data_IF_990518430145
#
_entry.id   IF_990518430145
#
_cell.length_a   1.000
_cell.length_b   1.000
_cell.length_c   1.000
_cell.angle_alpha   90.00
_cell.angle_beta   90.00
_cell.angle_gamma   90.00
#
_symmetry.space_group_name_H-M   'P 1'
#
loop_
_entity.id
_entity.type
_entity.pdbx_description
1 polymer ?
#
# COMPACT_ATOMS: atom_id res chain seq x y z
N UNK A 1 4.68 6.71 -20.77
CA UNK A 1 3.68 6.18 -20.07
C UNK A 1 3.22 6.38 -18.85
N UNK A 2 2.37 6.27 -18.18
CA UNK A 2 1.88 6.66 -16.95
C UNK A 2 1.29 4.92 -16.68
N UNK A 3 1.61 4.63 -15.20
CA UNK A 3 0.14 3.29 -15.17
C UNK A 3 -0.16 3.98 -13.70
N UNK A 4 -1.76 3.57 -13.73
CA UNK A 4 -2.85 3.45 -12.07
C UNK A 4 -2.21 2.72 -11.11
N UNK A 5 -2.87 3.10 -9.78
CA UNK A 5 -2.53 2.14 -9.37
C UNK A 5 -3.87 1.00 -9.87
N UNK A 6 -4.88 0.96 -10.27
CA UNK A 6 -5.66 0.00 -10.60
C UNK A 6 -4.93 -1.12 -11.63
N UNK A 7 -4.09 -0.36 -12.37
CA UNK A 7 -3.04 -1.44 -13.69
C UNK A 7 -1.90 -2.09 -12.88
N UNK A 8 -1.59 -0.89 -11.45
CA UNK A 8 -0.81 -2.09 -10.72
C UNK A 8 -1.09 -3.02 -9.98
N UNK A 9 -2.09 -2.96 -9.38
CA UNK A 9 -3.06 -4.05 -8.63
C UNK A 9 -3.36 -5.59 -9.86
N UNK A 10 -4.38 -4.90 -10.96
CA UNK A 10 -4.48 -5.74 -11.91
C UNK A 10 -2.78 -6.63 -12.01
N UNK A 11 -1.70 -5.85 -12.55
CA UNK A 11 -0.58 -6.71 -12.61
C UNK A 11 -0.15 -7.18 -11.90
N UNK A 12 0.07 -7.43 -10.46
CA UNK A 12 0.39 -8.18 -9.05
C UNK A 12 -0.38 -9.45 -9.44
N UNK A 13 -2.09 -9.09 -9.26
CA UNK A 13 -2.82 -10.01 -9.38
C UNK A 13 -2.56 -11.35 -10.75
N UNK A 14 -2.74 -10.96 -11.71
CA UNK A 14 -1.87 -11.54 -13.03
C UNK A 14 -0.49 -12.37 -12.60
N UNK A 15 0.26 -11.59 -12.02
CA UNK A 15 1.85 -12.25 -11.43
C UNK A 15 1.05 -13.39 -10.48
N UNK A 16 0.39 -12.81 -9.49
CA UNK A 16 0.07 -14.21 -8.50
C UNK A 16 -0.56 -15.13 -9.18
N UNK A 17 -1.43 -14.98 -9.94
CA UNK A 17 -2.57 -16.37 -10.57
C UNK A 17 -1.25 -17.12 -11.74
N UNK A 18 -0.52 -16.45 -11.88
CA UNK A 18 -0.09 -17.89 -12.95
C UNK A 18 1.16 -18.17 -12.30
N UNK A 19 1.92 -17.29 -11.82
CA UNK A 19 3.21 -17.53 -10.68
C UNK A 19 3.29 -18.63 -10.15
N UNK A 20 4.35 -19.63 -10.14
CA UNK A 20 4.70 -20.54 -9.05
C UNK A 20 6.46 -20.92 -8.91
N UNK A 21 6.92 -19.39 -8.92
CA UNK A 21 8.18 -19.54 -8.68
C UNK A 21 8.39 -18.07 -7.18
N UNK A 22 9.41 -18.30 -6.16
CA UNK A 22 9.06 -17.18 -5.51
C UNK A 22 9.77 -15.79 -5.85
N UNK A 23 10.31 -15.69 -7.18
CA UNK A 23 10.48 -14.57 -7.53
C UNK A 23 9.22 -14.06 -8.26
N UNK A 24 8.04 -14.78 -8.37
CA UNK A 24 7.13 -13.97 -8.85
C UNK A 24 5.86 -13.78 -7.95
N UNK A 25 6.01 -14.69 -6.63
CA UNK A 25 5.49 -14.20 -5.56
C UNK A 25 6.02 -12.82 -4.37
N UNK A 26 7.33 -12.57 -4.73
CA UNK A 26 7.79 -11.37 -4.59
C UNK A 26 7.63 -10.61 -5.68
N UNK A 27 7.82 -10.48 -6.57
CA UNK A 27 6.99 -9.77 -7.97
C UNK A 27 5.61 -9.17 -7.57
N UNK A 28 4.70 -10.35 -7.03
CA UNK A 28 3.43 -9.93 -6.96
C UNK A 28 2.89 -8.54 -5.44
N UNK A 29 3.69 -8.92 -4.65
CA UNK A 29 3.92 -8.06 -3.56
C UNK A 29 4.39 -7.10 -3.71
N UNK A 30 5.66 -6.57 -4.17
CA UNK A 30 5.89 -5.52 -5.05
C UNK A 30 5.42 -4.52 -5.45
N UNK A 31 4.68 -5.30 -6.69
CA UNK A 31 3.94 -4.66 -7.58
C UNK A 31 1.78 -4.08 -6.68
N UNK A 32 1.57 -5.07 -5.71
CA UNK A 32 0.92 -4.92 -5.16
C UNK A 32 0.95 -3.46 -3.82
N UNK A 33 2.29 -3.38 -3.57
CA UNK A 33 2.72 -2.45 -2.35
C UNK A 33 2.42 -1.05 -3.33
N UNK A 34 3.06 -0.97 -4.38
CA UNK A 34 3.21 0.22 -5.16
C UNK A 34 1.74 0.93 -5.80
N UNK A 35 0.73 -0.40 -6.07
CA UNK A 35 -1.42 -0.36 -6.42
C UNK A 35 -1.43 0.50 -5.41
N UNK A 36 -1.22 0.13 -3.87
CA UNK A 36 -1.43 0.61 -2.61
C UNK A 36 -1.32 1.57 -1.96
N UNK A 37 -0.03 2.26 -2.45
CA UNK A 37 1.22 3.59 -1.56
C UNK A 37 0.28 4.22 -2.91
N UNK A 38 0.35 4.25 -4.09
CA UNK A 38 -0.10 5.53 -5.35
C UNK A 38 -1.64 5.79 -5.15
N UNK A 39 -2.26 4.38 -4.60
CA UNK A 39 -3.91 5.08 -4.56
C UNK A 39 -3.93 5.72 -2.95
N UNK A 40 -3.34 5.22 -2.28
CA UNK A 40 -3.37 6.43 -0.63
C UNK A 40 -2.90 7.51 -0.82
N UNK A 41 -1.62 7.50 -1.46
CA UNK A 41 -0.84 9.03 -1.61
C UNK A 41 -1.61 9.79 -2.40
N UNK A 42 -2.43 9.54 -3.46
CA UNK A 42 -3.60 9.99 -3.77
C UNK A 42 -4.71 10.32 -3.06
N UNK A 43 -5.39 10.08 -1.68
CA UNK A 43 -6.24 10.45 -1.05
C UNK A 43 -5.28 11.11 0.07
N UNK A 44 -4.50 10.82 0.07
CA UNK A 44 -3.45 11.59 1.48
C UNK A 44 -3.86 12.89 0.71
N UNK A 45 -3.20 13.26 -0.59
CA UNK A 45 -3.02 14.56 -1.55
C UNK A 45 -4.59 15.41 -1.44
N UNK A 46 -5.83 14.68 -1.34
CA UNK A 46 -7.04 14.92 -1.22
C UNK A 46 -7.34 15.58 -0.03
N UNK A 47 -7.05 15.06 0.92
CA UNK A 47 -7.49 15.67 2.47
C UNK A 47 -7.02 17.42 2.32
N UNK A 48 -8.35 17.89 2.86
CA UNK A 48 -8.23 19.28 3.07
C UNK A 48 -7.16 19.74 4.04
N UNK A 49 -6.47 19.07 4.91
CA UNK A 49 -5.53 19.42 5.31
C UNK A 49 -4.61 17.89 5.75
N UNK A 50 -3.49 17.74 4.86
CA UNK A 50 -2.53 16.06 4.96
C UNK A 50 -1.98 16.25 5.95
N UNK A 51 -1.59 15.01 6.08
CA UNK A 51 -0.80 14.65 7.76
C UNK A 51 0.86 15.53 7.35
N UNK A 52 1.25 15.85 8.66
CA UNK A 52 2.38 16.22 9.00
C UNK A 52 3.55 14.92 9.18
N UNK A 53 4.99 15.81 8.41
CA UNK A 53 5.94 14.85 8.65
C UNK A 53 7.00 14.70 10.13
N UNK A 54 6.37 15.38 10.90
CA UNK A 54 6.62 15.63 12.27
C UNK A 54 7.20 14.71 12.72
N UNK A 55 6.78 13.42 12.56
CA UNK A 55 7.15 12.24 13.25
C UNK A 55 7.81 11.54 12.47
N UNK A 56 8.34 11.32 11.29
CA UNK A 56 8.35 10.37 10.06
C UNK A 56 9.99 10.54 10.44
N UNK A 57 10.63 9.83 10.84
CA UNK A 57 12.10 9.57 10.58
C UNK A 57 12.72 8.50 9.21
N UNK A 58 11.93 7.95 8.96
CA UNK A 58 12.98 7.62 7.24
C UNK A 58 12.27 8.19 5.90
N UNK A 59 12.78 6.88 5.15
CA UNK A 59 12.64 7.48 3.62
C UNK A 59 10.93 8.05 3.28
N UNK A 60 10.48 7.83 2.03
CA UNK A 60 9.60 8.57 1.83
C UNK A 60 7.78 7.53 1.67
N UNK A 61 8.34 6.14 1.80
CA UNK A 61 7.37 4.91 2.09
C UNK A 61 7.05 5.44 3.81
N UNK A 62 8.02 5.82 4.74
CA UNK A 62 7.43 5.86 6.09
C UNK A 62 6.69 7.07 6.21
N UNK A 63 7.76 7.73 5.57
CA UNK A 63 6.34 9.56 5.45
C UNK A 63 5.25 9.32 5.05
N UNK A 64 4.63 8.51 4.28
CA UNK A 64 3.46 8.42 4.02
C UNK A 64 2.71 7.32 4.99
N UNK A 65 3.13 6.74 5.29
CA UNK A 65 2.64 5.83 6.66
C UNK A 65 2.41 6.44 8.03
N UNK A 66 3.32 7.55 8.24
CA UNK A 66 2.84 8.08 9.12
C UNK A 66 2.07 9.62 9.22
N UNK A 67 2.18 9.87 7.81
CA UNK A 67 1.24 11.55 7.28
C UNK A 67 -0.52 10.28 7.34
N UNK A 68 -0.73 9.45 6.78
CA UNK A 68 -1.78 8.69 6.83
C UNK A 68 -2.46 8.17 8.48
N UNK A 69 -1.52 8.10 9.00
CA UNK A 69 -1.64 8.05 11.10
C UNK A 69 -1.78 8.88 11.46
N UNK A 70 -1.12 10.14 11.40
CA UNK A 70 -1.58 11.41 11.80
C UNK A 70 -1.55 12.42 11.01
N UNK A 71 -2.95 12.45 10.69
CA UNK A 71 -3.87 13.33 9.98
C UNK A 71 -3.98 14.71 10.91
N UNK A 72 -3.91 16.07 9.90
CA UNK A 72 -4.00 16.88 10.71
C UNK A 72 -5.92 17.52 10.10
N UNK A 73 -6.36 17.10 9.38
CA UNK A 73 -7.72 16.67 9.10
C UNK A 73 -9.09 16.86 10.54
N UNK A 74 -9.43 18.05 10.15
CA UNK A 74 -10.76 18.07 11.62
C UNK A 74 -11.21 17.22 11.69
N UNK A 75 -12.27 16.83 10.50
CA UNK A 75 -13.25 15.87 10.28
C UNK A 75 -12.68 14.25 11.03
N UNK A 76 -13.74 13.57 11.82
CA UNK A 76 -13.01 12.71 12.54
C UNK A 76 -13.47 11.56 11.93
N UNK A 77 -14.36 11.19 10.77
CA UNK A 77 -14.22 10.30 9.61
C UNK A 77 -13.30 10.07 8.94
N UNK A 78 -12.87 11.35 7.94
CA UNK A 78 -11.72 11.27 7.21
C UNK A 78 -10.47 11.28 8.12
N UNK A 79 -10.19 11.48 9.49
CA UNK A 79 -9.40 11.34 10.15
C UNK A 79 -9.18 9.60 10.82
N UNK A 80 -10.35 8.99 10.90
CA UNK A 80 -10.37 7.52 11.29
C UNK A 80 -9.91 7.04 9.68
N UNK A 81 -10.38 7.11 8.70
CA UNK A 81 -10.30 6.14 7.61
C UNK A 81 -8.48 6.10 7.12
N UNK A 82 -8.16 7.81 7.27
CA UNK A 82 -6.81 7.92 6.82
C UNK A 82 -6.19 6.87 7.76
N UNK A 83 -5.96 7.02 8.93
CA UNK A 83 -5.47 6.13 10.19
C UNK A 83 -5.55 4.54 9.74
N UNK A 84 -6.93 4.03 9.35
CA UNK A 84 -7.16 2.74 9.07
C UNK A 84 -6.17 2.66 7.58
N UNK A 85 -6.23 3.46 6.48
CA UNK A 85 -5.25 3.24 5.79
C UNK A 85 -3.88 3.23 6.05
N UNK A 86 -3.47 4.41 6.50
CA UNK A 86 -1.92 4.11 6.86
C UNK A 86 -1.36 3.02 7.60
N UNK A 87 -2.28 2.17 8.72
CA UNK A 87 -2.31 1.12 9.42
C UNK A 87 -2.09 -0.21 8.17
N UNK A 88 -3.01 0.02 7.62
CA UNK A 88 -2.60 -1.21 5.78
C UNK A 88 -2.14 -1.18 5.58
N UNK A 89 -1.34 0.51 5.06
CA UNK A 89 -0.37 0.11 4.25
C UNK A 89 1.27 -0.15 4.87
N UNK A 90 1.17 0.10 5.80
CA UNK A 90 2.44 -0.11 6.72
C UNK A 90 2.13 -2.22 6.44
N UNK A 91 1.56 -2.18 6.63
CA UNK A 91 1.20 -4.08 6.78
C UNK A 91 1.47 -4.93 5.62
N UNK A 92 1.50 -3.90 3.98
CA UNK A 92 1.30 -4.24 3.05
C UNK A 92 3.54 -3.76 2.65
N UNK A 93 3.97 -2.94 3.43
CA UNK A 93 5.40 -2.77 2.91
C UNK A 93 5.89 -3.51 3.42
N UNK A 94 5.63 -4.03 4.75
CA UNK A 94 5.97 -4.95 5.82
C UNK A 94 6.49 -6.53 4.67
N UNK A 95 5.58 -6.30 4.43
CA UNK A 95 5.41 -7.77 3.36
C UNK A 95 6.75 -7.60 1.87
N UNK A 96 6.27 -5.99 1.47
CA UNK A 96 7.25 -5.78 0.45
C UNK A 96 8.83 -5.36 1.22
N UNK A 97 8.84 -5.38 2.07
CA UNK A 97 10.18 -5.25 2.56
C UNK A 97 10.97 -6.98 2.84
N UNK A 98 9.86 -7.74 3.16
CA UNK A 98 10.56 -8.67 3.05
C UNK A 98 10.53 -9.44 1.56
N UNK A 99 9.75 -9.02 0.68
CA UNK A 99 9.90 -9.71 -0.61
C UNK A 99 10.84 -8.73 -1.73
N UNK A 100 11.45 -8.34 -1.17
CA UNK A 100 12.71 -7.06 -2.23
C UNK A 100 14.18 -7.10 -1.41
N UNK A 101 14.00 -7.28 -0.38
CA UNK A 101 15.53 -7.10 0.55
C UNK A 101 15.77 -8.02 1.20
N UNK A 102 14.95 -9.07 1.38
CA UNK A 102 15.63 -10.54 2.39
C UNK A 102 16.05 -11.35 1.49
N UNK A 103 16.65 -11.23 0.41
CA UNK A 103 16.38 -12.70 -0.65
C UNK A 103 16.98 -13.80 -0.23
N UNK A 104 17.50 -13.93 0.99
CA UNK A 104 18.04 -14.95 2.14
C UNK A 104 16.53 -15.73 2.80
N UNK A 105 15.85 -15.06 2.80
CA UNK A 105 14.41 -15.38 3.63
C UNK A 105 13.86 -15.80 2.57
N UNK A 106 12.87 -17.20 2.63
CA UNK A 106 12.09 -18.07 1.56
C UNK A 106 10.47 -17.19 1.59
N UNK A 107 10.40 -16.65 0.35
CA UNK A 107 9.03 -16.24 -0.01
C UNK A 107 7.94 -16.41 -0.57
N UNK A 108 6.98 -17.35 0.15
CA UNK A 108 5.89 -18.33 0.13
C UNK A 108 5.02 -17.66 -0.86
N UNK A 109 4.09 -18.26 -1.53
CA UNK A 109 3.18 -17.08 -2.43
C UNK A 109 1.97 -16.88 -1.08
N UNK A 110 1.76 -17.68 0.06
CA UNK A 110 0.45 -16.60 0.52
C UNK A 110 1.36 -15.44 1.22
N UNK A 111 2.26 -15.11 1.33
CA UNK A 111 2.94 -13.78 1.38
C UNK A 111 2.87 -12.70 0.29
N UNK A 112 2.90 -13.58 -1.27
CA UNK A 112 2.55 -12.30 -2.12
C UNK A 112 1.00 -12.21 -2.48
N UNK A 113 -0.19 -13.45 -2.22
CA UNK A 113 -1.34 -13.01 -2.14
C UNK A 113 -1.92 -12.22 -0.88
N UNK A 114 -1.36 -11.97 0.30
CA UNK A 114 -1.55 -11.43 1.69
C UNK A 114 -1.24 -10.24 1.35
N UNK A 115 -0.42 -9.37 0.11
CA UNK A 115 0.02 -8.45 -0.06
C UNK A 115 -0.90 -7.58 -1.27
N UNK A 116 -1.34 -8.65 -2.56
CA UNK A 116 -2.12 -8.67 -3.38
C UNK A 116 -3.69 -8.12 -2.01
N UNK A 117 -4.40 -8.67 -1.57
CA UNK A 117 -5.73 -8.84 -0.54
C UNK A 117 -5.85 -7.41 0.38
N UNK A 118 -4.83 -7.22 0.58
CA UNK A 118 -4.67 -6.04 1.30
C UNK A 118 -4.26 -4.67 0.21
N UNK A 119 -3.57 -4.52 -0.30
CA UNK A 119 -3.46 -3.88 -1.71
C UNK A 119 -4.82 -3.66 -2.22
N UNK A 120 -5.57 -4.44 -2.14
CA UNK A 120 -7.00 -4.44 -2.80
C UNK A 120 -8.11 -3.68 -1.97
N UNK A 121 -8.23 -4.06 -0.72
CA UNK A 121 -8.63 -3.64 0.26
C UNK A 121 -8.51 -1.71 0.57
N UNK A 122 -7.21 -1.76 0.63
CA UNK A 122 -7.41 -0.06 0.44
C UNK A 122 -7.59 1.04 -1.00
N UNK A 123 -7.59 0.12 -1.74
CA UNK A 123 -7.90 0.83 -3.36
C UNK A 123 -9.50 0.83 -3.31
N UNK A 124 -10.19 -0.55 -2.36
CA UNK A 124 -11.73 -0.48 -2.12
C UNK A 124 -12.04 0.48 -1.41
N UNK A 125 -11.18 0.68 -0.27
CA UNK A 125 -11.81 1.62 0.43
C UNK A 125 -11.43 2.88 0.17
N UNK A 126 -10.54 3.40 -0.45
CA UNK A 126 -10.70 4.84 -1.12
C UNK A 126 -11.96 5.05 -1.90
N UNK A 127 -12.26 3.81 -2.84
CA UNK A 127 -12.68 4.36 -4.27
C UNK A 127 -14.47 4.32 -3.30
N UNK A 128 -14.92 3.57 -2.13
CA UNK A 128 -16.01 3.66 -1.58
C UNK A 128 -15.98 5.09 -0.68
N UNK A 129 -15.11 5.66 -0.54
CA UNK A 129 -15.08 7.10 0.08
C UNK A 129 -15.41 8.49 -1.22
N UNK A 130 -15.37 8.04 -1.97
CA UNK A 130 -15.61 8.90 -3.57
C UNK A 130 -16.96 8.30 -4.01
N UNK A 131 -17.82 7.20 -3.78
CA UNK A 131 -19.05 6.94 -3.81
C UNK A 131 -20.11 7.88 -3.38
#
# INVERSE_FOLDING_TARGET
MSCSPRQLLAAASSIGIKGNTEALHRATASRAYYAAYHAAKAYHDRLASPGSVAYAKGGMHEMLHTQLRYPTVTDAKAKAESRALGNLLMAVYALRVNADYKPEQDFLAMAGLAALEKASTIIEAINQLHA
#
